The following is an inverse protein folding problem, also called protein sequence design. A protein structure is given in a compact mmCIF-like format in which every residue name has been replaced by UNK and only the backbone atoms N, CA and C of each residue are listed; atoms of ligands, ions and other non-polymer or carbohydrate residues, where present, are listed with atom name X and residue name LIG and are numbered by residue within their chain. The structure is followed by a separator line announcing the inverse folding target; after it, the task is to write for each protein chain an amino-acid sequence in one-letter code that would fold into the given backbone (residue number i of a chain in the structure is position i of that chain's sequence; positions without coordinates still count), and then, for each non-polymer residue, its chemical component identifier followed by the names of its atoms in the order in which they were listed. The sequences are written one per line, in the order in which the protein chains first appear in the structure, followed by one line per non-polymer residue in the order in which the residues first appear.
data_IF_477037283882
#
_entry.id   IF_477037283882
#
_cell.length_a   1.000
_cell.length_b   1.000
_cell.length_c   1.000
_cell.angle_alpha   90.00
_cell.angle_beta   90.00
_cell.angle_gamma   90.00
#
_symmetry.space_group_name_H-M   'P 1'
#
loop_
_entity.id
_entity.type
_entity.pdbx_description
1 polymer ?
#
# COMPACT_ATOMS: atom_id res chain seq x y z
N UNK A 1 -15.95 -19.76 4.45
CA UNK A 1 -14.84 -19.84 3.92
C UNK A 1 -13.19 -20.24 5.13
N UNK A 2 -13.57 -20.86 6.06
CA UNK A 2 -12.43 -20.54 7.35
C UNK A 2 -10.78 -20.80 6.76
N UNK A 3 -10.60 -19.75 6.07
CA UNK A 3 -9.12 -20.09 5.94
C UNK A 3 -8.30 -18.88 5.96
N UNK A 4 -9.13 -17.85 6.39
CA UNK A 4 -8.21 -16.51 6.13
C UNK A 4 -7.71 -15.73 7.54
N UNK A 5 -7.98 -16.53 8.15
CA UNK A 5 -7.41 -15.65 9.72
C UNK A 5 -6.24 -16.92 9.80
N UNK A 6 -5.46 -16.62 8.77
CA UNK A 6 -3.58 -16.70 8.59
C UNK A 6 -3.36 -16.13 10.09
N UNK A 7 -2.90 -16.50 11.14
CA UNK A 7 -2.33 -16.11 12.48
C UNK A 7 -1.45 -14.79 11.71
N UNK A 8 -2.05 -13.40 12.24
CA UNK A 8 -1.76 -12.52 11.65
C UNK A 8 -0.25 -11.88 12.68
N UNK A 9 -0.57 -12.37 13.61
CA UNK A 9 0.94 -12.38 14.51
C UNK A 9 1.87 -12.94 14.35
N UNK A 10 1.67 -14.36 13.59
CA UNK A 10 2.48 -15.04 13.31
C UNK A 10 3.28 -14.65 11.98
N UNK A 11 2.19 -13.76 10.94
CA UNK A 11 2.91 -13.32 9.89
C UNK A 11 3.58 -12.31 10.31
N UNK A 12 3.15 -11.43 11.04
CA UNK A 12 3.81 -9.85 11.50
C UNK A 12 5.56 -10.25 11.98
N UNK A 13 5.84 -11.24 12.86
CA UNK A 13 6.80 -12.14 13.46
C UNK A 13 7.65 -12.06 12.33
N UNK A 14 6.74 -13.40 11.51
CA UNK A 14 8.03 -13.44 10.12
C UNK A 14 8.03 -12.69 9.51
N UNK A 15 7.44 -11.78 8.72
CA UNK A 15 7.77 -10.15 8.25
C UNK A 15 8.84 -9.31 8.76
N UNK A 16 8.97 -9.38 10.08
CA UNK A 16 10.03 -8.74 11.19
C UNK A 16 11.36 -9.79 11.31
N UNK A 17 11.11 -11.07 10.90
CA UNK A 17 12.27 -11.50 11.55
C UNK A 17 12.86 -11.50 9.66
N UNK A 18 12.43 -11.43 8.56
CA UNK A 18 12.78 -11.47 7.08
C UNK A 18 13.29 -9.70 6.71
N UNK A 19 12.77 -8.32 7.38
CA UNK A 19 12.78 -7.74 7.46
C UNK A 19 14.48 -7.34 8.03
N UNK A 20 14.55 -7.55 9.37
CA UNK A 20 15.93 -7.55 9.94
C UNK A 20 17.40 -8.08 9.09
N UNK A 21 16.52 -9.78 8.68
CA UNK A 21 18.06 -10.56 8.12
C UNK A 21 18.21 -9.45 6.72
N UNK A 22 17.50 -8.67 6.06
CA UNK A 22 17.52 -7.76 4.99
C UNK A 22 18.56 -6.82 5.29
N UNK A 23 18.01 -6.17 6.04
CA UNK A 23 18.83 -4.93 6.93
C UNK A 23 20.08 -5.18 7.14
N UNK A 24 20.71 -6.99 8.00
CA UNK A 24 21.89 -7.02 8.29
C UNK A 24 22.87 -7.74 7.04
N UNK A 25 22.00 -8.08 6.38
CA UNK A 25 23.23 -8.85 5.26
C UNK A 25 22.89 -7.93 3.64
N UNK A 26 22.51 -7.45 4.08
CA UNK A 26 21.63 -6.29 2.35
C UNK A 26 21.73 -5.15 2.61
N UNK A 27 22.53 -3.90 2.72
CA UNK A 27 22.04 -2.72 3.41
C UNK A 27 21.73 -2.39 2.45
N UNK A 28 19.88 -1.88 2.87
CA UNK A 28 18.83 -0.88 1.68
C UNK A 28 18.86 0.12 1.82
N UNK A 29 19.04 1.58 1.65
CA UNK A 29 18.94 2.37 2.31
C UNK A 29 17.77 2.95 1.67
N UNK A 30 16.74 3.18 2.68
CA UNK A 30 15.46 3.85 2.34
C UNK A 30 15.79 5.17 2.35
N UNK A 31 16.23 5.99 1.57
CA UNK A 31 16.29 7.77 1.41
C UNK A 31 14.81 8.38 1.59
N UNK A 32 13.68 8.10 1.66
CA UNK A 32 12.43 8.66 1.82
C UNK A 32 11.16 7.57 1.37
N UNK A 33 9.81 8.10 2.23
CA UNK A 33 8.70 7.41 1.30
C UNK A 33 7.79 8.36 0.91
N UNK A 34 7.48 8.14 -0.29
CA UNK A 34 6.99 9.10 -1.26
C UNK A 34 5.64 9.43 -0.40
N UNK A 35 5.07 10.64 -0.16
CA UNK A 35 3.31 11.13 -0.23
C UNK A 35 3.15 10.42 -2.04
N UNK A 36 2.16 10.05 -1.44
CA UNK A 36 0.93 9.89 -2.95
C UNK A 36 0.09 10.85 -3.09
N UNK A 37 0.67 11.77 -4.19
CA UNK A 37 -0.45 13.01 -4.26
C UNK A 37 -1.00 12.75 -5.94
N UNK A 38 -2.32 12.69 -6.09
CA UNK A 38 -3.08 12.51 -7.64
C UNK A 38 -4.34 13.90 -7.45
N UNK A 39 -3.32 14.12 -8.16
CA UNK A 39 -4.12 15.68 -8.79
C UNK A 39 -5.60 15.05 -9.53
N UNK A 40 -6.38 15.51 -9.27
CA UNK A 40 -8.26 15.41 -9.96
C UNK A 40 -8.61 16.62 -10.80
N UNK A 41 -8.86 16.44 -11.91
CA UNK A 41 -9.77 17.84 -12.07
C UNK A 41 -11.11 17.84 -11.63
N UNK A 42 -11.34 19.13 -11.35
CA UNK A 42 -12.70 18.95 -10.48
C UNK A 42 -13.88 18.93 -11.39
N UNK A 43 -13.94 17.95 -12.90
CA UNK A 43 -14.92 17.52 -12.68
C UNK A 43 -15.02 16.07 -12.81
N UNK A 44 -14.29 15.30 -11.98
CA UNK A 44 -13.92 14.33 -11.72
C UNK A 44 -14.01 13.83 -10.27
N UNK A 45 -14.92 12.95 -9.72
CA UNK A 45 -15.45 12.89 -8.21
C UNK A 45 -15.27 11.14 -7.99
N UNK A 46 -15.18 11.02 -7.10
CA UNK A 46 -15.00 9.40 -6.47
C UNK A 46 -13.52 9.20 -6.50
N UNK A 47 -12.16 9.87 -6.38
CA UNK A 47 -11.47 9.04 -6.35
C UNK A 47 -10.94 8.74 -4.99
N UNK A 48 -10.32 7.24 -5.05
CA UNK A 48 -10.15 7.22 -3.23
C UNK A 48 -8.83 7.61 -3.12
N UNK A 49 -8.30 8.10 -2.05
CA UNK A 49 -6.89 8.30 -1.30
C UNK A 49 -6.37 7.22 -1.10
N UNK A 50 -5.76 6.21 -1.89
CA UNK A 50 -5.13 4.58 -1.80
C UNK A 50 -4.19 4.44 -2.19
N UNK A 51 -2.57 3.98 -1.59
CA UNK A 51 -1.50 3.71 -1.85
C UNK A 51 -1.63 2.49 -2.99
N UNK A 52 -2.85 1.99 -3.18
CA UNK A 52 -2.96 1.05 -4.42
C UNK A 52 -2.98 1.27 -5.63
N UNK A 53 -2.51 2.61 -6.14
CA UNK A 53 -2.81 2.76 -7.74
C UNK A 53 -4.79 3.65 -7.92
N UNK A 54 -4.79 3.78 -8.95
CA UNK A 54 -6.38 4.05 -8.94
C UNK A 54 -7.20 3.74 -9.08
N UNK A 55 -8.18 3.39 -8.45
CA UNK A 55 -9.39 2.31 -8.58
C UNK A 55 -10.30 3.19 -9.92
N UNK A 56 -10.28 3.36 -10.86
CA UNK A 56 -10.91 4.19 -12.11
C UNK A 56 -12.66 3.80 -11.88
N UNK A 57 -12.68 2.93 -11.24
CA UNK A 57 -14.15 1.52 -11.74
C UNK A 57 -14.81 2.53 -10.59
N UNK A 58 -14.11 3.43 -9.55
CA UNK A 58 -15.49 3.95 -8.49
C UNK A 58 -14.74 5.41 -8.90
N UNK A 59 -14.69 5.82 -10.43
CA UNK A 59 -14.31 7.48 -10.50
C UNK A 59 -15.65 7.88 -11.76
N UNK A 60 -16.13 8.51 -11.69
CA UNK A 60 -16.92 9.48 -12.62
C UNK A 60 -16.61 11.13 -13.06
N UNK A 61 -17.05 10.96 -14.08
CA UNK A 61 -16.68 12.31 -14.71
C UNK A 61 -17.75 12.99 -14.97
N UNK A 62 -18.02 14.62 -14.63
CA UNK A 62 -19.37 15.52 -14.98
C UNK A 62 -19.09 15.97 -16.25
N UNK A 63 -20.04 16.01 -17.13
CA UNK A 63 -19.92 16.65 -17.83
C UNK A 63 -20.15 18.29 -18.48
#
# INVERSE_FOLDING_TARGET
GYLKALDLDAQRKAASDIQKLLLDETPVIFSYFPDLLVPVRKTVSGVPPIAAGLLLDRVSVAS
#
